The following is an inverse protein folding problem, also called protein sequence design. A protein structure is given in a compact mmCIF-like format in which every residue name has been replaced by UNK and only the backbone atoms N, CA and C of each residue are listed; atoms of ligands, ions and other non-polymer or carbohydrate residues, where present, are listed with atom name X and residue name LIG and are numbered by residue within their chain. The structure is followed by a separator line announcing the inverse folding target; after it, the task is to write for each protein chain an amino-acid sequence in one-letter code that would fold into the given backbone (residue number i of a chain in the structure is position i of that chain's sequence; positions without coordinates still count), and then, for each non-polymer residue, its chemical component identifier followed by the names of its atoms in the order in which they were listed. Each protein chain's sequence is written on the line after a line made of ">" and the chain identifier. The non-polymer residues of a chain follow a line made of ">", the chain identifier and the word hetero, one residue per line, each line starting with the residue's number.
data_IF_827737601437
#
_entry.id   IF_827737601437
#
_cell.length_a   1.000
_cell.length_b   1.000
_cell.length_c   1.000
_cell.angle_alpha   90.00
_cell.angle_beta   90.00
_cell.angle_gamma   90.00
#
_symmetry.space_group_name_H-M   'P 1'
#
loop_
_entity.id
_entity.type
_entity.pdbx_description
1 polymer ?
#
# COMPACT_ATOMS: atom_id res chain seq x y z
N UNK A 1 -8.07 -23.49 -4.23
CA UNK A 1 -8.40 -22.42 -5.12
C UNK A 1 -8.07 -22.00 -3.63
N UNK A 2 -6.60 -21.16 -4.03
CA UNK A 2 -5.80 -19.80 -3.02
C UNK A 2 -6.91 -18.63 -3.33
N UNK A 3 -7.23 -17.96 -2.34
CA UNK A 3 -8.12 -16.85 -2.55
C UNK A 3 -7.03 -16.23 -2.55
N UNK A 4 -7.28 -15.20 -3.66
CA UNK A 4 -6.21 -13.59 -3.52
C UNK A 4 -6.13 -12.34 -2.26
N UNK A 5 -4.92 -11.73 -2.27
CA UNK A 5 -4.96 -10.65 -1.51
C UNK A 5 -5.91 -9.57 -1.91
N UNK A 6 -6.41 -8.73 -1.09
CA UNK A 6 -7.16 -7.61 -1.51
C UNK A 6 -6.00 -6.17 -2.40
N UNK A 7 -6.49 -5.66 -3.00
CA UNK A 7 -5.96 -4.52 -3.47
C UNK A 7 -6.57 -3.43 -3.88
N UNK A 8 -5.27 -2.10 -3.86
CA UNK A 8 -6.21 -1.10 -3.93
C UNK A 8 -5.02 -0.14 -4.21
N UNK A 9 -5.65 0.92 -5.42
CA UNK A 9 -4.60 1.41 -5.79
C UNK A 9 -5.10 3.19 -5.39
N UNK A 10 -4.18 4.12 -4.55
CA UNK A 10 -4.56 5.52 -4.60
C UNK A 10 -3.93 6.41 -5.10
N UNK A 11 -4.47 7.43 -6.07
CA UNK A 11 -3.91 8.65 -6.67
C UNK A 11 -4.46 9.56 -5.80
N UNK A 12 -2.60 10.18 -5.58
CA UNK A 12 -2.60 11.00 -4.53
C UNK A 12 -2.67 12.81 -5.21
N UNK A 13 -2.51 12.75 -6.28
CA UNK A 13 -2.89 14.36 -6.71
C UNK A 13 -1.62 15.22 -6.45
N UNK A 14 -2.15 16.48 -5.94
CA UNK A 14 -1.42 17.45 -5.42
C UNK A 14 -0.68 16.51 -3.77
N UNK A 15 -0.90 15.82 -3.37
CA UNK A 15 -0.66 15.09 -2.50
C UNK A 15 0.86 14.15 -2.34
N UNK A 16 1.23 14.16 -3.59
CA UNK A 16 2.38 13.02 -3.91
C UNK A 16 3.77 13.42 -3.07
N UNK A 17 3.99 12.15 -2.52
CA UNK A 17 4.90 12.20 -1.43
C UNK A 17 6.00 10.84 -1.65
N UNK A 18 6.83 11.10 -0.90
CA UNK A 18 8.12 10.25 -1.14
C UNK A 18 7.09 8.68 -0.34
N UNK A 19 7.71 7.45 -0.81
CA UNK A 19 7.15 6.05 -0.50
C UNK A 19 6.75 5.57 0.85
N UNK A 20 8.41 6.55 1.57
CA UNK A 20 8.60 6.16 3.03
C UNK A 20 7.08 7.18 4.07
N UNK A 21 6.76 8.46 3.34
CA UNK A 21 6.03 9.16 3.69
C UNK A 21 4.34 8.98 3.63
N UNK A 22 4.33 8.01 2.01
CA UNK A 22 3.55 7.57 1.75
C UNK A 22 2.69 6.01 3.00
N UNK A 23 3.19 5.18 2.96
CA UNK A 23 3.42 3.98 3.51
C UNK A 23 3.15 4.45 5.44
N UNK A 24 4.11 5.45 5.77
CA UNK A 24 3.84 5.64 7.32
C UNK A 24 2.55 6.28 7.55
N UNK A 25 1.46 6.95 6.78
CA UNK A 25 0.39 7.83 6.62
C UNK A 25 -0.28 6.32 6.41
N UNK A 26 -0.46 5.66 5.37
CA UNK A 26 -1.29 3.93 5.57
C UNK A 26 -1.24 3.65 6.90
N UNK A 27 0.33 3.02 7.26
CA UNK A 27 0.13 2.50 8.55
C UNK A 27 -0.49 2.47 9.67
N UNK A 28 0.09 4.22 9.85
CA UNK A 28 -0.62 5.19 10.80
C UNK A 28 -2.27 5.03 11.04
N UNK A 29 -2.83 5.23 9.94
CA UNK A 29 -4.16 4.95 9.50
C UNK A 29 -4.79 3.62 10.07
N UNK A 30 -4.39 2.37 9.31
CA UNK A 30 -4.53 0.72 9.95
C UNK A 30 -4.05 0.67 11.75
N UNK A 31 -3.38 1.36 11.98
CA UNK A 31 -3.08 1.17 13.39
C UNK A 31 -1.90 0.34 13.47
N UNK A 32 -1.00 0.37 12.46
CA UNK A 32 0.78 -0.86 12.51
C UNK A 32 1.37 0.46 12.59
N UNK A 33 1.85 -0.50 13.86
CA UNK A 33 2.88 -0.06 14.50
C UNK A 33 4.65 -0.39 14.24
N UNK A 34 4.43 -1.86 13.53
CA UNK A 34 5.85 -2.46 13.19
C UNK A 34 5.67 -2.19 11.46
N UNK A 35 6.75 -2.10 10.79
CA UNK A 35 6.54 -1.67 9.41
C UNK A 35 8.35 -1.77 9.57
N UNK A 36 8.67 -2.25 8.24
CA UNK A 36 10.02 -2.02 7.41
C UNK A 36 10.07 -2.31 5.94
N UNK A 37 11.01 -1.19 5.62
CA UNK A 37 11.18 -1.01 4.04
C UNK A 37 12.28 -2.77 3.17
N UNK A 38 10.97 -3.28 2.34
CA UNK A 38 11.92 -4.40 1.52
C UNK A 38 12.30 -3.92 0.34
N UNK A 39 13.62 -4.12 0.16
CA UNK A 39 13.95 -4.12 -0.82
C UNK A 39 14.29 -5.43 -1.85
N UNK A 40 13.48 -5.88 -2.76
CA UNK A 40 13.73 -6.91 -3.76
C UNK A 40 14.71 -6.72 -4.92
N UNK A 41 16.30 -7.25 -5.05
CA UNK A 41 17.00 -7.55 -6.15
C UNK A 41 17.51 -8.68 -6.39
N UNK A 42 17.56 -9.19 -7.21
CA UNK A 42 18.19 -10.26 -7.83
C UNK A 42 18.15 -10.69 -9.42
N UNK A 43 19.04 -11.18 -9.51
CA UNK A 43 19.27 -11.84 -11.49
C UNK A 43 17.87 -11.86 -11.67
N UNK A 44 17.63 -11.34 -12.85
CA UNK A 44 16.09 -11.54 -13.48
C UNK A 44 15.41 -10.78 -12.99
N UNK A 45 15.50 -10.13 -11.45
CA UNK A 45 14.28 -9.41 -10.88
C UNK A 45 14.21 -7.74 -11.28
N UNK A 46 13.24 -7.10 -11.57
CA UNK A 46 12.92 -6.02 -11.76
C UNK A 46 13.01 -5.30 -10.28
N UNK A 47 13.94 -3.94 -9.86
CA UNK A 47 14.39 -3.55 -9.01
C UNK A 47 12.58 -3.04 -8.13
N UNK A 48 12.16 -3.74 -6.77
CA UNK A 48 10.97 -3.50 -6.45
C UNK A 48 11.31 -2.98 -4.65
N UNK A 49 11.03 -1.97 -4.48
CA UNK A 49 10.69 -1.11 -3.21
C UNK A 49 9.56 -1.28 -2.48
N UNK A 50 8.89 -1.90 -1.29
CA UNK A 50 7.57 -1.72 -1.05
C UNK A 50 7.67 -1.77 0.52
N UNK A 51 7.17 -1.07 1.42
CA UNK A 51 6.85 -1.23 2.75
C UNK A 51 5.77 -2.10 3.07
N UNK A 52 6.40 -2.81 4.04
CA UNK A 52 5.48 -3.78 5.04
C UNK A 52 5.39 -3.90 5.95
N UNK A 53 4.04 -3.93 6.56
CA UNK A 53 3.73 -3.87 7.93
C UNK A 53 2.52 -5.31 8.61
N UNK A 54 2.17 -5.67 9.43
CA UNK A 54 1.46 -6.14 10.11
C UNK A 54 0.49 -5.63 11.53
N UNK A 55 -1.07 -6.29 11.16
CA UNK A 55 -1.67 -5.83 12.26
C UNK A 55 -2.92 -7.14 11.78
N UNK A 56 -3.56 -7.76 13.13
CA UNK A 56 -4.57 -8.63 13.43
C UNK A 56 -4.46 -9.92 12.13
N UNK A 57 -3.52 -10.27 12.04
CA UNK A 57 -3.44 -11.22 11.15
C UNK A 57 -3.04 -10.93 9.69
N UNK A 58 -2.79 -9.78 9.25
CA UNK A 58 -2.77 -8.95 7.73
C UNK A 58 -1.78 -8.31 7.70
N UNK A 59 -1.04 -8.67 6.86
CA UNK A 59 0.35 -8.37 6.08
C UNK A 59 -0.09 -7.23 5.00
N UNK A 60 0.19 -5.79 5.68
CA UNK A 60 -0.29 -4.66 4.27
C UNK A 60 1.20 -3.97 3.97
N UNK A 61 1.20 -4.51 2.40
CA UNK A 61 2.41 -3.87 1.75
C UNK A 61 1.87 -2.35 0.73
N UNK A 62 3.10 -1.42 0.77
CA UNK A 62 2.52 -0.55 0.09
C UNK A 62 4.08 -0.33 -1.05
N UNK A 63 3.97 -0.19 -2.02
CA UNK A 63 4.40 0.24 -3.57
C UNK A 63 3.83 1.56 -3.84
N UNK A 64 4.73 2.12 -4.17
CA UNK A 64 4.71 3.31 -5.33
C UNK A 64 4.82 2.92 -6.78
N UNK A 65 4.23 4.14 -7.60
CA UNK A 65 4.20 4.43 -8.94
C UNK A 65 5.43 4.31 -9.27
N UNK A 66 6.68 5.43 -8.66
CA UNK A 66 7.63 5.13 -9.41
C UNK A 66 8.90 4.55 -8.72
N UNK A 67 9.95 4.28 -9.60
CA UNK A 67 10.79 3.05 -9.28
C UNK A 67 11.95 3.62 -8.32
N UNK A 68 12.11 4.65 -8.24
CA UNK A 68 13.17 6.21 -7.38
C UNK A 68 11.88 6.10 -6.04
N UNK A 69 12.23 5.39 -4.96
CA UNK A 69 11.22 5.63 -3.74
C UNK A 69 11.23 6.63 -2.72
N UNK A 70 12.38 7.62 -3.06
CA UNK A 70 12.63 8.89 -2.96
C UNK A 70 11.95 9.52 -3.41
N UNK A 71 11.57 9.39 -4.93
CA UNK A 71 10.63 10.53 -5.81
C UNK A 71 9.37 10.85 -5.22
N UNK A 72 8.68 11.18 -5.26
CA UNK A 72 6.87 12.02 -5.21
C UNK A 72 6.47 10.35 -5.90
N UNK A 73 5.56 9.94 -4.99
CA UNK A 73 4.79 8.93 -5.58
C UNK A 73 3.10 9.73 -6.49
N UNK A 74 3.40 9.31 -7.30
CA UNK A 74 1.76 9.55 -8.09
C UNK A 74 0.55 8.94 -7.43
N UNK A 75 1.44 7.51 -7.27
CA UNK A 75 0.23 6.54 -7.03
C UNK A 75 0.78 5.78 -5.70
N UNK A 76 -0.15 4.83 -5.23
CA UNK A 76 0.33 3.94 -3.65
C UNK A 76 -0.64 3.03 -4.03
N UNK A 77 0.09 1.40 -4.61
CA UNK A 77 -0.62 0.31 -4.63
C UNK A 77 -0.51 -0.24 -3.30
N UNK A 78 -1.85 -0.69 -2.77
CA UNK A 78 -1.92 -1.38 -1.66
C UNK A 78 -2.36 -2.65 -1.16
N UNK A 79 -1.46 -3.39 -1.26
CA UNK A 79 -1.71 -5.27 -0.74
C UNK A 79 -1.97 -4.93 0.67
N UNK A 80 -3.41 -5.93 0.67
CA UNK A 80 -4.00 -6.48 1.91
C UNK A 80 -3.83 -8.06 1.64
N UNK A 81 -3.07 -8.77 2.45
CA UNK A 81 -3.20 -10.41 2.89
C UNK A 81 -4.26 -10.78 3.65
N UNK A 82 -5.07 -12.18 2.98
CA UNK A 82 -6.33 -12.79 3.30
C UNK A 82 -5.92 -13.04 4.53
N UNK A 83 -6.54 -11.97 4.93
CA UNK A 83 -7.46 -12.39 6.30
C UNK A 83 -8.73 -11.98 6.89
N UNK A 84 -9.31 -12.55 8.04
CA UNK A 84 -10.43 -12.14 8.68
C UNK A 84 -10.79 -10.44 8.80
N UNK A 85 -9.59 -9.71 8.71
CA UNK A 85 -9.61 -8.21 8.99
C UNK A 85 -9.41 -7.58 8.02
N UNK A 86 -9.20 -8.24 7.05
CA UNK A 86 -8.26 -7.39 5.50
C UNK A 86 -9.66 -6.98 5.01
N UNK A 87 -10.71 -7.06 5.01
CA UNK A 87 -12.46 -5.88 4.09
C UNK A 87 -12.40 -4.89 5.19
N UNK A 88 -12.20 -4.88 6.33
CA UNK A 88 -12.30 -3.94 7.74
C UNK A 88 -11.37 -2.94 7.43
N UNK A 89 -10.45 -3.39 7.09
CA UNK A 89 -8.63 -2.68 6.74
C UNK A 89 -9.03 -2.14 5.52
N UNK A 90 -9.15 -2.39 4.56
CA UNK A 90 -9.39 -1.78 3.11
C UNK A 90 -10.79 -0.81 3.33
N UNK A 91 -11.72 -0.83 3.81
CA UNK A 91 -12.94 -0.11 4.36
C UNK A 91 -11.71 0.87 4.65
N UNK A 92 -11.46 1.44 6.08
CA UNK A 92 -10.61 2.00 6.80
C UNK A 92 -9.73 3.06 5.74
N UNK A 93 -9.29 2.23 4.95
CA UNK A 93 -8.18 3.04 4.29
C UNK A 93 -8.61 3.38 3.20
N UNK A 94 -9.99 3.26 2.41
CA UNK A 94 -10.57 4.17 1.66
C UNK A 94 -11.24 5.27 2.62
N UNK A 95 -12.14 5.33 3.52
CA UNK A 95 -12.32 6.96 4.27
C UNK A 95 -10.97 7.18 4.33
N UNK A 96 -10.27 6.53 5.01
CA UNK A 96 -8.99 7.54 5.36
C UNK A 96 -8.21 8.43 3.98
N UNK A 97 -8.65 7.38 2.74
CA UNK A 97 -8.01 7.95 1.59
C UNK A 97 -9.13 9.26 0.73
N UNK A 98 -10.56 9.39 1.35
CA UNK A 98 -11.61 10.18 0.67
C UNK A 98 -11.00 11.56 2.03
N UNK A 99 -11.15 10.89 3.14
CA UNK A 99 -10.41 12.13 3.88
C UNK A 99 -8.94 12.81 3.41
N UNK A 100 -8.13 12.37 2.76
CA UNK A 100 -7.20 12.98 1.96
C UNK A 100 -7.41 13.71 1.01
N UNK A 101 -8.44 13.67 0.49
CA UNK A 101 -8.68 13.81 -0.88
C UNK A 101 -7.76 12.98 -2.25
N UNK A 102 -7.45 11.71 -1.74
CA UNK A 102 -6.86 10.82 -2.60
C UNK A 102 -8.24 10.79 -3.41
N UNK A 103 -8.08 10.04 -4.45
CA UNK A 103 -9.09 8.78 -5.43
C UNK A 103 -8.49 7.53 -5.25
N UNK A 104 -9.72 6.57 -4.95
CA UNK A 104 -9.59 5.51 -4.85
C UNK A 104 -9.90 4.74 -6.31
N UNK A 105 -9.15 3.30 -6.56
CA UNK A 105 -9.38 2.60 -8.13
C UNK A 105 -9.37 1.41 -7.13
N UNK A 106 -10.33 0.56 -7.38
CA UNK A 106 -10.09 -0.83 -6.85
C UNK A 106 -9.08 -2.00 -8.37
N UNK A 107 -8.10 -2.43 -8.52
CA UNK A 107 -7.53 -3.03 -9.54
C UNK A 107 -8.38 -4.36 -9.84
N UNK A 108 -9.62 -3.93 -10.70
CA UNK A 108 -10.57 -4.81 -11.40
C UNK A 108 -9.56 -5.39 -12.20
N UNK A 109 -9.81 -7.07 -12.12
CA UNK A 109 -8.83 -8.18 -12.76
C UNK A 109 -9.19 -7.54 -14.12
N UNK A 110 -7.41 -7.81 -15.05
CA UNK A 110 -6.74 -8.07 -16.18
C UNK A 110 -7.15 -9.38 -16.09
#
# INVERSE_FOLDING_TARGET
>A
MQARPLEVVFALGRHACSLQAGASRIFNALGIGRQRLVERHGPNQSYDFYWEGQRDGVVCRVRGSEWDPQLPQTRFHVELSRAAAAAAMLERLREYAAQQGWSSAEVADA
#
